data_IF_952253666385
#
_entry.id   IF_952253666385
#
_cell.length_a   1.000
_cell.length_b   1.000
_cell.length_c   1.000
_cell.angle_alpha   90.00
_cell.angle_beta   90.00
_cell.angle_gamma   90.00
#
_symmetry.space_group_name_H-M   'P 1'
#
loop_
_entity.id
_entity.type
_entity.pdbx_description
1 polymer ?
#
# COMPACT_ATOMS: atom_id res chain seq x y z
N UNK A 1 9.51 20.74 -10.46
CA UNK A 1 10.00 19.55 -10.00
C UNK A 1 9.00 19.02 -8.86
N UNK A 2 8.64 17.91 -8.80
CA UNK A 2 7.82 16.82 -7.86
C UNK A 2 8.87 16.49 -7.30
N UNK A 3 8.96 16.96 -5.57
CA UNK A 3 9.71 16.57 -4.75
C UNK A 3 9.38 15.55 -4.09
N UNK A 4 9.86 13.97 -4.81
CA UNK A 4 9.45 12.69 -4.71
C UNK A 4 9.95 12.65 -2.75
N UNK A 5 8.93 12.65 -2.53
CA UNK A 5 8.71 12.59 -0.95
C UNK A 5 10.02 11.16 -0.49
N UNK A 6 10.55 11.17 -0.20
CA UNK A 6 11.58 9.37 0.05
C UNK A 6 10.98 8.83 1.23
N UNK A 7 9.83 8.10 0.91
CA UNK A 7 9.14 7.50 2.25
C UNK A 7 10.25 6.64 2.37
N UNK A 8 10.13 6.64 3.79
CA UNK A 8 10.99 5.49 4.58
C UNK A 8 10.68 4.62 4.58
N UNK A 9 11.52 3.50 4.95
CA UNK A 9 10.93 1.79 5.32
C UNK A 9 9.83 1.84 6.20
N UNK A 10 9.84 2.35 7.66
CA UNK A 10 8.58 2.47 7.78
C UNK A 10 7.36 2.90 7.80
N UNK A 11 7.46 3.84 6.31
CA UNK A 11 6.16 4.21 6.33
C UNK A 11 5.60 3.22 4.88
N UNK A 12 6.79 2.57 4.34
CA UNK A 12 6.44 1.54 3.32
C UNK A 12 5.90 0.60 4.16
N UNK A 13 6.47 -0.11 5.44
CA UNK A 13 5.83 -1.05 5.97
C UNK A 13 4.71 -0.91 6.54
N UNK A 14 3.83 0.08 7.11
CA UNK A 14 2.81 0.68 7.43
C UNK A 14 1.89 0.36 6.50
N UNK A 15 1.85 0.80 5.01
CA UNK A 15 1.32 0.76 4.28
C UNK A 15 1.24 -0.69 3.81
N UNK A 16 2.17 -1.37 3.50
CA UNK A 16 2.11 -2.94 3.37
C UNK A 16 0.97 -3.74 4.80
N UNK A 17 1.26 -3.23 5.75
CA UNK A 17 0.41 -3.51 6.55
C UNK A 17 -1.40 -3.45 6.85
N UNK A 18 -1.14 -1.85 6.56
CA UNK A 18 -2.93 -1.33 6.10
C UNK A 18 -3.25 -2.24 4.98
N UNK A 19 -2.45 -2.30 3.40
CA UNK A 19 -2.93 -3.06 2.38
C UNK A 19 -3.43 -4.71 3.04
N UNK A 20 -2.63 -5.15 3.70
CA UNK A 20 -3.14 -6.71 4.02
C UNK A 20 -4.18 -6.31 5.06
N UNK A 21 -4.12 -5.97 5.91
CA UNK A 21 -5.42 -5.44 6.31
C UNK A 21 -6.92 -5.36 5.74
N UNK A 22 -6.67 -4.15 5.02
CA UNK A 22 -7.40 -4.42 4.03
C UNK A 22 -7.88 -5.23 3.25
N UNK A 23 -7.09 -6.24 2.53
CA UNK A 23 -7.26 -7.58 1.82
C UNK A 23 -7.83 -8.72 2.61
N UNK A 24 -7.60 -8.94 3.35
CA UNK A 24 -8.44 -9.92 4.35
C UNK A 24 -9.72 -8.85 5.56
N UNK A 25 -10.06 -8.03 4.86
CA UNK A 25 -11.34 -7.37 5.01
C UNK A 25 -11.13 -6.73 6.84
N UNK A 26 -10.34 -6.49 7.19
CA UNK A 26 -10.10 -6.08 8.76
C UNK A 26 -10.31 -4.51 8.66
N UNK A 27 -10.17 -4.05 7.58
CA UNK A 27 -10.43 -2.75 7.64
C UNK A 27 -11.18 -2.03 5.80
N UNK A 28 -11.92 -1.27 6.12
CA UNK A 28 -12.33 -0.60 4.53
C UNK A 28 -11.30 0.16 4.03
N UNK A 29 -11.78 0.30 2.99
CA UNK A 29 -11.29 1.04 2.21
C UNK A 29 -10.85 2.71 2.54
N UNK A 30 -11.78 2.99 3.38
CA UNK A 30 -11.55 4.78 3.79
C UNK A 30 -10.28 4.78 5.19
N UNK A 31 -10.70 3.58 5.63
CA UNK A 31 -9.53 2.81 6.82
C UNK A 31 -7.81 2.93 5.87
N UNK A 32 -7.99 2.17 4.47
CA UNK A 32 -6.95 2.47 4.57
C UNK A 32 -6.47 3.38 3.31
N UNK A 33 -7.12 4.60 3.34
CA UNK A 33 -6.54 5.79 2.56
C UNK A 33 -6.29 6.98 3.48
N UNK A 34 -6.79 6.33 5.08
CA UNK A 34 -6.11 7.28 5.88
C UNK A 34 -4.89 6.82 6.04
N UNK A 35 -4.91 5.63 6.73
CA UNK A 35 -3.57 4.71 7.35
C UNK A 35 -2.41 5.09 6.04
N UNK A 36 -2.77 4.89 4.52
CA UNK A 36 -1.40 4.78 4.26
C UNK A 36 -1.73 6.27 2.86
N UNK A 37 -0.58 7.05 3.01
CA UNK A 37 -0.66 8.34 2.23
C UNK A 37 -0.20 7.86 0.39
N UNK A 38 -0.79 8.94 -0.70
CA UNK A 38 -0.81 8.09 -2.07
C UNK A 38 0.76 8.44 -2.41
N UNK A 39 1.71 8.88 -1.71
CA UNK A 39 2.97 8.68 -1.86
C UNK A 39 3.71 7.43 -1.40
N UNK A 40 3.15 7.01 -0.20
CA UNK A 40 3.42 5.40 0.23
C UNK A 40 2.78 4.51 -0.25
N UNK A 41 1.59 4.55 -0.94
CA UNK A 41 0.95 3.50 -2.01
C UNK A 41 1.88 3.34 -3.30
N UNK A 42 2.01 4.60 -3.92
CA UNK A 42 2.96 4.93 -5.04
C UNK A 42 4.17 4.37 -5.06
N UNK A 43 5.09 4.34 -3.56
CA UNK A 43 6.53 3.29 -3.37
C UNK A 43 5.66 2.01 -3.48
N UNK A 44 4.85 1.50 -2.74
CA UNK A 44 4.62 0.14 -2.23
C UNK A 44 4.04 -0.21 -3.65
N UNK A 45 3.35 0.08 -4.22
CA UNK A 45 3.18 -0.30 -6.21
C UNK A 45 4.41 -0.29 -6.78
N UNK A 46 5.55 0.56 -6.51
CA UNK A 46 7.08 0.05 -7.44
C UNK A 46 7.98 -0.92 -6.34
N UNK A 47 7.37 -0.68 -5.28
CA UNK A 47 8.73 -1.75 -4.11
C UNK A 47 8.04 -2.85 -4.82
N UNK A 48 7.40 -4.09 -5.85
CA UNK A 48 7.14 -5.44 -5.59
C UNK A 48 6.41 -5.99 -4.71
N UNK A 49 6.25 -5.31 -3.74
CA UNK A 49 5.92 -6.37 -2.48
C UNK A 49 4.43 -6.45 -2.30
N UNK A 50 3.63 -5.66 -3.28
CA UNK A 50 1.76 -5.51 -3.61
C UNK A 50 2.33 -5.73 -5.38
N UNK A 51 1.03 -6.22 -5.95
CA UNK A 51 0.56 -5.88 -7.11
C UNK A 51 -1.13 -5.20 -7.03
N UNK A 52 -0.63 -3.93 -6.88
CA UNK A 52 -2.06 -3.13 -7.18
C UNK A 52 -1.26 -1.96 -8.15
N UNK A 53 -2.29 -1.17 -8.49
CA UNK A 53 -2.03 0.41 -8.87
C UNK A 53 -3.14 1.39 -8.06
N UNK A 54 -2.05 2.43 -8.13
CA UNK A 54 -2.92 3.61 -7.26
C UNK A 54 -2.76 4.58 -8.38
N UNK A 55 -3.89 5.28 -8.59
CA UNK A 55 -4.80 6.41 -9.09
C UNK A 55 -4.74 7.90 -8.27
N UNK A 56 -4.51 8.92 -8.11
CA UNK A 56 -4.89 10.01 -7.98
C UNK A 56 -5.80 10.43 -8.59
N UNK A 57 -7.15 10.93 -8.70
CA UNK A 57 -8.44 11.37 -8.64
C UNK A 57 -8.12 13.02 -8.60
N UNK A 58 -8.74 13.56 -9.78
CA UNK A 58 -9.06 14.97 -9.86
C UNK A 58 -10.00 15.26 -8.99
N UNK A 59 -10.64 14.94 -8.08
CA UNK A 59 -11.22 14.78 -6.62
C UNK A 59 -10.84 15.18 -5.42
N UNK A 60 -8.94 14.84 -5.46
CA UNK A 60 -8.06 14.04 -4.29
C UNK A 60 -8.22 13.61 -3.98
N UNK A 61 -9.12 12.52 -4.29
CA UNK A 61 -9.23 11.14 -3.49
C UNK A 61 -8.40 9.72 -4.76
N UNK A 62 -7.98 8.83 -3.92
CA UNK A 62 -7.03 7.90 -4.97
C UNK A 62 -7.97 6.89 -5.07
N UNK A 63 -7.89 6.18 -6.16
CA UNK A 63 -8.36 4.66 -6.50
C UNK A 63 -7.17 3.86 -6.33
N UNK A 64 -7.41 2.71 -5.86
CA UNK A 64 -6.53 1.32 -5.46
C UNK A 64 -7.15 0.80 -6.61
N UNK A 65 -6.47 0.01 -7.28
CA UNK A 65 -7.50 -1.08 -8.33
C UNK A 65 -6.13 -2.24 -8.26
N UNK A 66 -6.53 -3.14 -7.50
CA UNK A 66 -5.30 -4.80 -7.31
C UNK A 66 -6.08 -5.79 -8.16
N UNK A 67 -4.86 -6.55 -7.76
CA UNK A 67 -5.22 -8.30 -8.92
C UNK A 67 -5.80 -9.06 -8.55
N UNK A 68 -7.12 -8.45 -6.95
CA UNK A 68 -7.34 -9.77 -6.16
C UNK A 68 -6.99 -10.27 -5.54
N UNK A 69 -6.92 -11.73 -5.22
CA UNK A 69 -6.28 -13.04 -3.80
C UNK A 69 -5.14 -12.84 -4.41
N UNK A 70 -4.85 -12.06 -5.34
CA UNK A 70 -2.66 -12.27 -5.60
C UNK A 70 -2.08 -11.06 -5.78
N UNK A 71 -2.75 -9.97 -4.78
CA UNK A 71 -2.45 -8.56 -4.67
C UNK A 71 -1.13 -8.33 -3.56
N UNK A 72 -0.94 -9.42 -2.76
CA UNK A 72 0.54 -9.24 -2.03
C UNK A 72 1.12 -10.20 -2.37
N UNK A 73 2.43 -10.11 -2.78
CA UNK A 73 3.69 -11.29 -3.69
C UNK A 73 4.20 -11.39 -2.42
N UNK A 74 4.36 -13.04 -3.04
CA UNK A 74 5.42 -13.30 -1.77
C UNK A 74 6.34 -13.05 -1.08
N UNK A 75 7.04 -12.21 -1.67
CA UNK A 75 7.83 -10.72 -1.07
C UNK A 75 7.48 -10.06 0.39
N UNK A 76 6.30 -9.87 -0.16
CA UNK A 76 5.47 -9.05 0.49
C UNK A 76 5.03 -9.61 1.44
N UNK A 77 4.29 -11.11 1.72
CA UNK A 77 4.16 -11.85 2.54
C UNK A 77 5.39 -12.07 3.62
N UNK A 78 6.15 -11.75 3.30
CA UNK A 78 7.82 -12.16 3.65
C UNK A 78 8.02 -11.20 4.60
N UNK A 79 8.22 -9.59 4.11
CA UNK A 79 8.16 -8.70 4.38
C UNK A 79 7.24 -8.40 5.72
N UNK A 80 5.82 -8.92 5.74
CA UNK A 80 4.74 -9.06 6.87
C UNK A 80 5.09 -9.53 7.57
N UNK A 81 5.73 -11.06 7.23
CA UNK A 81 6.25 -11.96 8.11
C UNK A 81 7.15 -11.12 9.45
N UNK A 82 8.00 -10.55 8.50
CA UNK A 82 9.22 -9.83 9.31
C UNK A 82 8.88 -8.85 10.12
N UNK A 83 7.73 -7.61 9.94
CA UNK A 83 7.20 -7.01 10.70
C UNK A 83 6.43 -7.12 11.89
N UNK A 84 6.10 -9.01 12.15
CA UNK A 84 5.15 -9.16 12.73
C UNK A 84 6.25 -10.12 13.84
N UNK A 85 7.39 -10.23 13.45
CA UNK A 85 8.41 -11.15 13.94
C UNK A 85 9.11 -10.54 14.90
#
# INVERSE_FOLDING_TARGET
>A
MEVARKINQTELDAALVAFARYKIGEIKIFDLEQAMSFEAGQALSKSGLVRFSITKMVSGRYRISDEGEHAITEAGRERLQAIRG
#
